data_IF_599480450276
#
_entry.id   IF_599480450276
#
_cell.length_a   1.000
_cell.length_b   1.000
_cell.length_c   1.000
_cell.angle_alpha   90.00
_cell.angle_beta   90.00
_cell.angle_gamma   90.00
#
_symmetry.space_group_name_H-M   'P 1'
#
loop_
_entity.id
_entity.type
_entity.pdbx_description
1 polymer ?
#
# COMPACT_ATOMS: atom_id res chain seq x y z
N UNK A 1 34.27 -52.79 8.42
CA UNK A 1 33.24 -51.79 9.88
C UNK A 1 33.93 -51.03 10.16
N UNK A 2 33.59 -49.44 9.71
CA UNK A 2 35.14 -48.86 10.10
C UNK A 2 34.55 -48.02 11.49
N UNK A 3 34.82 -48.44 12.72
CA UNK A 3 34.36 -47.33 13.95
C UNK A 3 35.48 -46.77 14.40
N UNK A 4 34.82 -45.23 14.16
CA UNK A 4 35.65 -43.73 14.14
C UNK A 4 35.40 -43.53 15.73
N UNK A 5 36.36 -44.10 16.46
CA UNK A 5 36.40 -43.15 18.16
C UNK A 5 37.06 -42.12 17.98
N UNK A 6 35.94 -40.81 18.71
CA UNK A 6 36.71 -39.66 18.81
C UNK A 6 36.82 -39.07 19.90
N UNK A 7 38.14 -39.34 20.45
CA UNK A 7 38.86 -38.80 21.67
C UNK A 7 38.65 -37.28 21.99
N UNK A 8 37.80 -37.20 23.59
CA UNK A 8 37.41 -35.64 23.65
C UNK A 8 36.60 -35.17 23.16
N UNK A 9 35.22 -35.81 22.45
CA UNK A 9 33.90 -35.63 21.58
C UNK A 9 33.16 -34.21 22.53
N UNK A 10 33.23 -34.34 23.93
CA UNK A 10 32.55 -33.41 24.56
C UNK A 10 33.06 -32.00 23.83
N UNK A 11 34.36 -32.12 24.79
CA UNK A 11 35.36 -30.48 23.65
C UNK A 11 35.08 -29.98 22.34
N UNK A 12 35.19 -31.06 21.72
CA UNK A 12 35.31 -30.46 20.23
C UNK A 12 33.36 -29.84 19.94
N UNK A 13 32.34 -30.92 20.21
CA UNK A 13 31.25 -30.29 20.38
C UNK A 13 31.37 -28.91 20.85
N UNK A 14 31.62 -28.73 22.24
CA UNK A 14 31.22 -27.45 22.68
C UNK A 14 31.73 -25.96 21.42
N UNK A 15 33.55 -26.71 21.01
CA UNK A 15 34.04 -25.36 19.56
C UNK A 15 32.88 -25.18 18.46
N UNK A 16 32.34 -26.92 17.82
CA UNK A 16 31.01 -26.55 17.07
C UNK A 16 30.13 -25.64 17.16
N UNK A 17 29.56 -26.10 18.51
CA UNK A 17 28.64 -25.21 18.88
C UNK A 17 28.82 -23.31 18.92
N UNK A 18 29.94 -23.23 19.62
CA UNK A 18 30.54 -21.72 19.46
C UNK A 18 30.54 -20.86 17.79
N UNK A 19 31.06 -22.18 16.54
CA UNK A 19 31.57 -21.63 15.16
C UNK A 19 29.75 -21.65 15.24
N UNK A 20 28.79 -21.94 15.07
CA UNK A 20 27.44 -22.16 14.59
C UNK A 20 26.51 -20.87 15.04
N UNK A 21 27.12 -20.82 16.58
CA UNK A 21 26.60 -19.34 17.17
C UNK A 21 27.25 -18.19 16.27
N UNK A 22 28.79 -18.44 16.21
CA UNK A 22 29.17 -17.29 15.42
C UNK A 22 28.56 -16.97 14.14
N UNK A 23 28.50 -17.99 13.21
CA UNK A 23 27.64 -17.88 12.03
C UNK A 23 26.39 -17.74 12.36
N UNK A 24 25.55 -17.75 13.04
CA UNK A 24 24.22 -17.68 13.53
C UNK A 24 24.19 -15.50 13.45
N UNK A 25 25.11 -15.00 14.65
CA UNK A 25 24.85 -13.74 15.14
C UNK A 25 26.09 -13.08 13.53
N UNK A 26 26.58 -13.68 13.15
CA UNK A 26 27.14 -13.03 11.85
C UNK A 26 26.26 -12.84 10.77
N UNK A 27 25.12 -13.31 10.85
CA UNK A 27 24.00 -13.77 9.82
C UNK A 27 23.11 -12.54 10.45
N UNK A 28 22.78 -12.56 11.55
CA UNK A 28 21.57 -11.76 12.38
C UNK A 28 22.16 -10.12 11.77
N UNK A 29 23.47 -10.29 12.14
CA UNK A 29 24.36 -8.44 11.93
C UNK A 29 24.05 -8.13 10.54
N UNK A 30 24.02 -9.15 9.55
CA UNK A 30 23.99 -8.82 7.96
C UNK A 30 22.62 -7.86 7.76
N UNK A 31 21.37 -8.83 8.35
CA UNK A 31 20.57 -8.59 8.23
C UNK A 31 19.73 -6.92 8.65
N UNK A 32 20.56 -6.68 9.67
CA UNK A 32 20.03 -5.42 10.51
C UNK A 32 21.00 -4.05 9.51
N UNK A 33 22.08 -4.71 9.03
CA UNK A 33 22.83 -3.54 7.91
C UNK A 33 22.20 -3.61 7.07
N UNK A 34 21.42 -4.89 6.18
CA UNK A 34 21.01 -4.34 4.98
C UNK A 34 19.09 -3.94 5.00
N UNK A 35 18.48 -3.99 6.24
CA UNK A 35 17.56 -3.18 6.64
C UNK A 35 17.79 -1.84 6.33
N UNK A 36 18.92 -0.90 7.64
CA UNK A 36 18.81 -0.08 7.46
C UNK A 36 19.85 1.16 6.53
N UNK A 37 20.43 0.55 5.56
CA UNK A 37 21.52 1.02 4.68
C UNK A 37 21.08 1.51 3.24
N UNK A 38 20.18 0.20 2.55
CA UNK A 38 20.42 -0.08 1.19
C UNK A 38 19.44 0.35 0.45
N UNK A 39 19.33 2.12 -0.25
CA UNK A 39 19.00 2.38 -0.84
C UNK A 39 20.12 2.35 -2.22
N UNK A 40 20.03 1.06 -2.84
CA UNK A 40 21.15 0.74 -3.68
C UNK A 40 20.97 1.84 -4.97
N UNK A 41 21.89 2.34 -5.59
CA UNK A 41 21.86 3.17 -6.62
C UNK A 41 22.69 2.44 -7.63
N UNK A 42 21.71 1.66 -8.51
CA UNK A 42 22.67 0.57 -9.59
C UNK A 42 23.06 1.54 -10.58
N UNK A 43 23.95 2.13 -11.01
CA UNK A 43 24.59 3.35 -12.10
C UNK A 43 24.70 2.81 -13.17
N UNK A 44 24.61 2.54 -14.30
CA UNK A 44 25.14 2.01 -15.67
C UNK A 44 25.72 3.15 -16.21
N UNK A 45 27.16 3.18 -16.00
CA UNK A 45 28.28 3.87 -16.76
C UNK A 45 28.11 5.14 -16.17
N UNK A 46 26.75 5.84 -16.54
CA UNK A 46 26.20 7.39 -16.13
C UNK A 46 24.81 7.64 -16.92
N UNK A 47 24.67 6.43 -17.49
CA UNK A 47 23.25 6.95 -18.44
C UNK A 47 21.97 6.87 -17.79
N UNK A 48 21.97 5.85 -16.60
CA UNK A 48 20.69 5.22 -15.92
C UNK A 48 21.44 5.11 -14.55
N UNK A 49 20.12 5.94 -14.06
CA UNK A 49 20.58 5.14 -12.02
C UNK A 49 18.85 4.62 -12.01
N UNK A 50 19.07 3.52 -11.15
CA UNK A 50 18.21 2.76 -10.30
C UNK A 50 17.79 2.89 -8.88
N UNK A 51 17.30 3.31 -8.28
CA UNK A 51 16.74 3.41 -6.91
C UNK A 51 15.59 1.96 -6.63
N UNK A 52 16.48 1.10 -6.09
CA UNK A 52 15.52 0.00 -5.72
C UNK A 52 15.03 -0.24 -3.97
N UNK A 53 14.14 0.42 -3.69
CA UNK A 53 13.88 0.22 -1.80
C UNK A 53 13.42 -0.69 -2.04
N UNK A 54 14.00 -1.12 -0.05
CA UNK A 54 13.66 -2.98 0.25
C UNK A 54 12.57 -3.15 0.46
N UNK A 55 11.34 -1.93 0.58
CA UNK A 55 10.54 -1.58 1.37
C UNK A 55 9.33 -0.46 1.13
N UNK A 56 8.39 -0.52 0.76
CA UNK A 56 7.36 0.80 0.09
C UNK A 56 6.70 0.76 1.00
N UNK A 57 6.68 2.15 1.18
CA UNK A 57 5.71 2.84 2.91
C UNK A 57 5.29 3.81 2.32
N UNK A 58 3.87 4.21 1.78
CA UNK A 58 3.51 5.13 1.17
C UNK A 58 2.87 6.29 2.42
N UNK A 59 3.82 7.30 2.66
CA UNK A 59 3.88 8.14 3.57
C UNK A 59 3.31 9.54 2.30
N UNK A 60 3.57 10.18 1.39
CA UNK A 60 2.44 10.84 0.68
C UNK A 60 2.29 10.68 -0.69
N UNK A 61 1.27 11.41 -1.08
CA UNK A 61 0.94 11.06 -2.46
C UNK A 61 1.15 12.44 -3.25
N UNK A 62 1.65 12.58 -4.57
CA UNK A 62 2.31 14.11 -4.63
C UNK A 62 1.61 13.81 -6.10
N UNK A 63 0.72 15.23 -6.33
CA UNK A 63 0.13 14.99 -7.34
C UNK A 63 0.32 16.83 -7.90
N UNK A 64 0.93 16.26 -9.37
CA UNK A 64 1.49 17.74 -9.67
C UNK A 64 0.74 18.51 -11.13
N UNK A 65 -0.21 19.29 -10.43
CA UNK A 65 -1.16 19.82 -11.71
C UNK A 65 -0.59 21.14 -12.13
N UNK A 66 0.83 21.41 -12.45
CA UNK A 66 1.64 22.31 -13.15
C UNK A 66 1.88 21.45 -14.31
N UNK A 67 2.20 20.12 -14.65
CA UNK A 67 2.11 19.78 -15.97
C UNK A 67 1.41 19.81 -17.19
N UNK A 68 0.84 20.85 -17.73
CA UNK A 68 -0.03 20.30 -18.93
C UNK A 68 1.31 20.23 -19.77
N UNK A 69 1.60 19.07 -20.58
CA UNK A 69 1.78 18.54 -21.72
C UNK A 69 3.25 17.93 -21.52
N UNK A 70 3.47 16.99 -22.29
CA UNK A 70 4.58 15.77 -22.78
C UNK A 70 5.90 16.77 -22.49
N UNK A 71 6.38 17.68 -21.66
CA UNK A 71 7.84 18.72 -21.83
C UNK A 71 8.22 18.18 -20.50
N UNK A 72 9.58 17.65 -20.46
CA UNK A 72 10.40 17.46 -19.79
C UNK A 72 11.28 18.50 -19.60
N UNK A 73 11.28 19.43 -18.25
CA UNK A 73 12.20 20.54 -17.38
C UNK A 73 13.07 19.93 -16.90
N UNK A 74 14.94 20.24 -17.10
CA UNK A 74 15.54 20.03 -16.74
C UNK A 74 16.21 21.33 -16.64
N UNK A 75 15.98 21.60 -15.00
CA UNK A 75 16.25 22.71 -13.75
C UNK A 75 15.74 23.53 -13.69
N UNK A 76 14.33 24.02 -13.67
CA UNK A 76 13.36 24.54 -12.74
C UNK A 76 13.05 23.96 -10.88
N UNK A 77 13.67 25.02 -10.38
CA UNK A 77 13.91 24.06 -9.38
C UNK A 77 12.07 24.35 -8.58
N UNK A 78 12.27 22.53 -8.37
CA UNK A 78 11.24 21.89 -8.13
C UNK A 78 10.76 22.53 -6.48
N UNK A 79 10.04 23.64 -6.66
CA UNK A 79 9.02 23.74 -5.38
C UNK A 79 8.27 22.39 -4.94
N UNK A 80 8.90 22.11 -4.08
CA UNK A 80 8.20 20.73 -3.19
C UNK A 80 6.60 20.71 -3.58
N UNK A 81 6.15 19.60 -4.25
CA UNK A 81 4.70 19.84 -4.62
C UNK A 81 4.18 19.63 -3.08
N UNK A 82 3.29 20.58 -2.60
CA UNK A 82 2.66 20.89 -1.20
C UNK A 82 2.02 19.74 -1.07
N UNK A 83 2.71 19.14 0.00
CA UNK A 83 1.97 18.11 0.57
C UNK A 83 0.65 17.90 0.65
N UNK A 84 -0.44 17.65 0.39
CA UNK A 84 -1.58 17.45 0.46
C UNK A 84 -1.77 16.85 2.03
N UNK A 85 -2.18 17.62 3.06
CA UNK A 85 -3.04 16.91 3.88
C UNK A 85 -4.39 15.86 3.67
N UNK A 86 -4.28 15.04 4.43
CA UNK A 86 -5.43 14.02 4.55
C UNK A 86 -6.61 14.81 5.73
N UNK A 87 -7.58 14.82 5.07
CA UNK A 87 -8.51 15.57 5.31
C UNK A 87 -9.66 14.24 6.42
N UNK A 88 -10.14 14.29 7.48
CA UNK A 88 -10.85 13.45 8.04
C UNK A 88 -12.70 13.71 7.47
N UNK A 89 -13.31 12.72 7.10
CA UNK A 89 -14.71 13.19 6.97
C UNK A 89 -15.59 12.21 8.34
N UNK A 90 -16.38 12.67 8.85
CA UNK A 90 -17.51 12.28 9.68
C UNK A 90 -18.25 12.48 9.29
N UNK A 91 -19.69 11.30 9.23
CA UNK A 91 -21.13 11.78 9.13
C UNK A 91 -21.81 12.47 10.22
N UNK A 92 -22.39 13.21 9.89
CA UNK A 92 -23.53 14.00 10.85
C UNK A 92 -24.00 12.85 11.57
N UNK A 93 -24.23 11.53 11.64
CA UNK A 93 -25.14 10.82 12.85
C UNK A 93 -23.82 10.18 13.52
N UNK A 94 -22.39 10.55 13.37
CA UNK A 94 -21.28 9.78 13.82
C UNK A 94 -21.27 8.41 13.77
N UNK A 95 -21.70 7.52 12.33
CA UNK A 95 -21.76 5.92 12.72
C UNK A 95 -20.42 5.66 12.25
N UNK A 96 -20.15 6.88 11.21
CA UNK A 96 -19.05 6.71 9.95
C UNK A 96 -17.95 7.70 9.14
N UNK A 97 -16.66 7.60 9.73
CA UNK A 97 -15.23 8.47 9.18
C UNK A 97 -14.62 7.71 8.26
N UNK A 98 -14.22 8.30 7.31
CA UNK A 98 -12.74 7.98 6.37
C UNK A 98 -12.18 9.22 6.23
N UNK A 99 -10.81 8.81 6.11
CA UNK A 99 -9.72 10.05 4.91
C UNK A 99 -9.92 10.26 3.96
N UNK A 100 -9.38 11.45 3.71
CA UNK A 100 -9.74 11.57 2.08
C UNK A 100 -8.85 12.61 1.86
N UNK A 101 -7.96 12.97 1.17
CA UNK A 101 -6.93 13.68 0.15
C UNK A 101 -7.68 15.06 -0.12
N UNK A 102 -7.15 16.04 0.96
CA UNK A 102 -7.71 17.66 0.91
C UNK A 102 -8.19 18.53 -0.41
N UNK A 103 -6.93 17.84 -1.38
CA UNK A 103 -7.97 18.43 -2.54
C UNK A 103 -8.93 18.40 -3.43
N UNK A 104 -9.68 17.18 -2.28
CA UNK A 104 -10.75 16.54 -3.20
C UNK A 104 -12.17 17.55 -2.46
N UNK A 105 -12.89 17.95 -2.98
CA UNK A 105 -14.30 18.42 -2.67
C UNK A 105 -15.28 17.27 -2.28
N UNK A 106 -16.06 17.17 -1.08
CA UNK A 106 -16.86 16.21 -0.84
C UNK A 106 -18.31 16.47 -1.49
N UNK A 107 -19.21 15.93 -1.28
CA UNK A 107 -20.92 16.15 -1.80
C UNK A 107 -21.64 14.73 -0.77
N UNK A 108 -22.07 15.79 0.10
CA UNK A 108 -22.71 14.67 0.45
C UNK A 108 -24.38 14.32 0.37
N UNK A 109 -24.93 13.19 0.08
CA UNK A 109 -26.34 13.20 -1.17
C UNK A 109 -27.03 12.52 -0.41
N UNK A 110 -28.12 12.83 -0.25
CA UNK A 110 -29.45 11.99 0.38
C UNK A 110 -29.67 11.30 -0.95
N UNK A 111 -30.10 9.64 -0.08
CA UNK A 111 -31.01 8.98 -1.02
C UNK A 111 -32.60 8.77 -1.06
N UNK A 112 -33.30 8.58 -1.56
CA UNK A 112 -34.60 7.87 -1.03
C UNK A 112 -34.38 6.63 -1.29
N UNK A 113 -34.53 5.98 -0.24
CA UNK A 113 -34.10 4.42 0.38
C UNK A 113 -33.82 4.45 1.43
N UNK A 114 -34.01 2.77 2.12
CA UNK A 114 -33.02 2.64 3.30
C UNK A 114 -32.11 1.47 2.82
N UNK A 115 -31.40 1.48 1.92
CA UNK A 115 -30.81 0.70 1.77
C UNK A 115 -29.17 1.07 1.32
N UNK A 116 -29.33 2.68 1.08
CA UNK A 116 -28.07 3.46 0.82
C UNK A 116 -27.99 4.27 2.63
N UNK A 117 -27.55 4.44 3.39
CA UNK A 117 -27.38 4.90 4.43
C UNK A 117 -26.53 6.46 3.94
N UNK A 118 -25.30 6.35 3.46
CA UNK A 118 -24.92 7.30 3.59
C UNK A 118 -23.93 7.50 1.78
N UNK A 119 -24.33 8.20 1.18
CA UNK A 119 -23.35 8.76 -0.19
C UNK A 119 -22.56 10.02 -0.32
N UNK A 120 -21.23 10.09 -0.24
CA UNK A 120 -20.43 10.94 -0.38
C UNK A 120 -19.60 10.78 -1.81
N UNK A 121 -19.82 11.41 -2.22
CA UNK A 121 -19.74 11.76 -3.73
C UNK A 121 -18.22 12.73 -3.40
N UNK A 122 -16.89 12.42 -4.03
CA UNK A 122 -15.72 13.44 -4.81
C UNK A 122 -15.37 13.44 -5.27
N UNK A 123 -14.42 15.02 -5.77
CA UNK A 123 -14.31 15.09 -7.35
C UNK A 123 -13.19 16.20 -7.01
N UNK A 124 -11.78 15.46 -7.76
CA UNK A 124 -10.82 16.93 -7.97
C UNK A 124 -11.39 18.40 -8.61
N UNK A 125 -10.27 19.36 -8.40
CA UNK A 125 -11.34 20.28 -8.65
C UNK A 125 -10.70 20.27 -10.43
N UNK A 126 -9.91 19.84 -10.89
CA UNK A 126 -9.87 19.32 -12.10
C UNK A 126 -11.20 18.45 -13.07
N UNK A 127 -12.21 18.13 -12.06
CA UNK A 127 -12.92 17.34 -12.65
C UNK A 127 -12.31 16.10 -12.96
N UNK A 128 -11.37 15.36 -13.10
CA UNK A 128 -10.38 14.54 -13.96
C UNK A 128 -10.68 13.06 -12.81
N UNK A 129 -10.48 13.53 -11.48
CA UNK A 129 -10.61 12.02 -10.45
C UNK A 129 -11.90 12.12 -9.84
N UNK A 130 -12.64 11.42 -10.14
CA UNK A 130 -14.16 11.39 -9.27
C UNK A 130 -14.49 9.51 -8.84
N UNK A 131 -15.34 9.75 -7.81
CA UNK A 131 -15.40 8.68 -7.60
C UNK A 131 -16.34 9.03 -5.56
N UNK A 132 -16.94 8.26 -5.53
CA UNK A 132 -17.81 7.93 -3.97
C UNK A 132 -17.65 6.75 -3.16
N UNK A 133 -17.99 7.16 -2.01
CA UNK A 133 -18.02 6.69 -0.81
C UNK A 133 -19.02 6.06 -0.61
N UNK A 134 -19.68 5.20 -0.52
CA UNK A 134 -21.06 4.58 0.10
C UNK A 134 -21.15 3.41 1.32
N UNK A 135 -22.30 3.67 2.21
CA UNK A 135 -22.62 2.69 3.85
C UNK A 135 -23.85 2.37 2.87
N UNK A 136 -24.17 0.46 2.83
CA UNK A 136 -25.25 0.17 2.44
C UNK A 136 -25.53 -1.17 3.62
N UNK A 137 -26.67 -1.05 4.21
CA UNK A 137 -27.48 -1.44 4.61
C UNK A 137 -28.25 -2.98 4.08
N UNK A 138 -27.82 -3.78 3.87
CA UNK A 138 -28.53 -4.92 2.87
C UNK A 138 -28.89 -6.27 3.94
N UNK A 139 -29.52 -7.26 3.17
CA UNK A 139 -30.24 -8.56 4.00
C UNK A 139 -29.12 -9.62 3.74
N UNK A 140 -28.12 -9.12 2.79
CA UNK A 140 -26.96 -10.33 2.35
C UNK A 140 -25.48 -9.95 2.74
N UNK A 141 -24.41 -10.63 2.65
CA UNK A 141 -22.95 -10.41 2.06
C UNK A 141 -22.32 -9.57 1.31
N UNK A 142 -21.22 -9.78 1.59
CA UNK A 142 -20.36 -8.99 0.70
C UNK A 142 -20.22 -9.66 -0.61
N UNK A 143 -20.15 -11.14 -1.14
CA UNK A 143 -19.47 -11.59 -1.52
C UNK A 143 -21.15 -12.07 -2.31
N UNK A 144 -22.11 -12.20 -2.02
CA UNK A 144 -23.24 -12.11 -2.61
C UNK A 144 -23.75 -10.21 -3.49
N UNK A 145 -23.78 -9.67 -2.83
CA UNK A 145 -23.48 -8.03 -3.51
C UNK A 145 -22.65 -8.30 -4.36
N UNK A 146 -21.38 -8.54 -4.50
CA UNK A 146 -20.30 -8.25 -5.58
C UNK A 146 -20.64 -9.57 -6.51
N UNK A 147 -20.92 -10.57 -6.16
CA UNK A 147 -21.77 -11.98 -7.58
C UNK A 147 -22.70 -11.02 -8.27
N UNK A 148 -23.59 -9.91 -7.48
CA UNK A 148 -24.94 -9.92 -8.13
C UNK A 148 -24.70 -8.50 -8.79
N UNK A 149 -24.01 -7.55 -8.39
CA UNK A 149 -23.62 -6.33 -8.95
C UNK A 149 -22.64 -6.72 -10.04
N UNK A 150 -21.49 -7.54 -10.33
CA UNK A 150 -21.26 -7.77 -11.77
C UNK A 150 -22.12 -8.92 -12.35
N UNK A 151 -23.41 -9.57 -12.48
CA UNK A 151 -24.10 -10.10 -13.45
C UNK A 151 -24.88 -8.79 -13.52
N UNK A 152 -25.15 -7.74 -12.91
CA UNK A 152 -25.77 -7.14 -13.47
C UNK A 152 -25.49 -5.75 -14.52
N UNK A 153 -24.05 -6.07 -14.23
CA UNK A 153 -23.41 -4.70 -15.15
C UNK A 153 -22.81 -5.05 -16.11
N UNK A 154 -23.24 -4.11 -17.05
CA UNK A 154 -23.37 -4.44 -18.79
C UNK A 154 -21.61 -3.61 -18.90
N UNK A 155 -20.78 -3.39 -17.59
CA UNK A 155 -19.78 -2.72 -18.47
C UNK A 155 -18.88 -4.04 -19.01
N UNK A 156 -17.69 -3.92 -20.12
CA UNK A 156 -16.87 -4.45 -20.26
C UNK A 156 -15.33 -4.34 -19.81
N UNK A 157 -14.99 -4.70 -18.76
CA UNK A 157 -14.03 -4.75 -18.08
C UNK A 157 -12.76 -4.86 -18.70
N UNK A 158 -11.73 -4.52 -19.21
CA UNK A 158 -10.77 -5.05 -20.21
C UNK A 158 -9.02 -5.60 -19.12
N UNK A 159 -9.54 -4.68 -17.78
CA UNK A 159 -8.81 -4.84 -16.84
C UNK A 159 -9.10 -4.61 -15.58
N UNK A 160 -9.35 -6.25 -15.32
CA UNK A 160 -10.05 -6.11 -13.70
C UNK A 160 -9.44 -6.86 -12.91
N UNK A 161 -8.92 -7.13 -11.56
CA UNK A 161 -8.86 -7.74 -11.24
C UNK A 161 -9.11 -7.32 -9.74
N UNK A 162 -9.82 -8.72 -8.96
CA UNK A 162 -9.85 -8.87 -7.16
C UNK A 162 -9.05 -9.74 -6.90
N UNK A 163 -8.87 -8.94 -5.48
CA UNK A 163 -7.88 -9.36 -4.21
C UNK A 163 -8.73 -9.10 -2.88
N UNK A 164 -8.61 -10.61 -2.27
CA UNK A 164 -9.29 -10.28 -0.69
C UNK A 164 -8.15 -9.41 0.32
N UNK A 165 -8.81 -8.55 1.01
CA UNK A 165 -7.63 -7.45 1.43
C UNK A 165 -8.05 -8.06 3.09
N UNK A 166 -7.60 -7.38 4.12
CA UNK A 166 -8.03 -7.13 5.58
C UNK A 166 -7.66 -5.52 5.84
N UNK A 167 -9.08 -4.86 6.24
CA UNK A 167 -8.71 -3.28 7.04
C UNK A 167 -9.46 -3.44 8.16
N UNK A 168 -8.52 -2.84 9.30
CA UNK A 168 -9.05 -3.31 10.54
C UNK A 168 -9.53 -4.98 11.07
N UNK A 169 -8.90 -5.77 10.58
CA UNK A 169 -9.41 -6.82 10.99
C UNK A 169 -10.65 -7.16 10.02
N UNK A 170 -11.12 -6.56 9.29
CA UNK A 170 -12.73 -6.95 8.73
C UNK A 170 -11.97 -7.41 7.39
N UNK A 171 -12.53 -8.76 6.76
CA UNK A 171 -12.40 -8.75 5.25
C UNK A 171 -12.90 -8.38 4.41
N UNK A 172 -12.40 -7.31 3.37
CA UNK A 172 -12.75 -6.82 1.97
C UNK A 172 -12.50 -7.33 0.77
N UNK A 173 -12.44 -6.82 -0.31
CA UNK A 173 -12.34 -7.31 -1.50
C UNK A 173 -11.36 -5.63 -2.48
N UNK A 174 -10.53 -5.50 -2.97
CA UNK A 174 -10.20 -4.46 -3.47
C UNK A 174 -10.29 -5.06 -4.93
#
# INVERSE_FOLDING_TARGET
MYIIYIRNYKKRLVYLSIIIGLWILLFFLTELFFSNSLTTNITIENYLSFSCPAKYDIDNVYVNESVKGNLIETGSNFKKPRAEEFSTYKSIEGGFSFKYPSAFLLDEQEFEGTEILYHVGFKDRSNTSHGFVQVWNLPYDLNEFLSKSKSTSEQQYKQFEEKAVTVNSIPGIL
#
